data_IF_247475199905
#
_entry.id   IF_247475199905
#
_cell.length_a   1.000
_cell.length_b   1.000
_cell.length_c   1.000
_cell.angle_alpha   90.00
_cell.angle_beta   90.00
_cell.angle_gamma   90.00
#
_symmetry.space_group_name_H-M   'P 1'
#
loop_
_entity.id
_entity.type
_entity.pdbx_description
1 polymer ?
#
# COMPACT_ATOMS: atom_id res chain seq x y z
N UNK A 1 8.04 12.31 -23.86
CA UNK A 1 8.14 11.11 -23.89
C UNK A 1 7.26 11.03 -22.16
N UNK A 2 6.74 10.04 -21.61
CA UNK A 2 5.49 10.13 -20.75
C UNK A 2 5.89 10.53 -19.16
N UNK A 3 7.15 10.79 -18.68
CA UNK A 3 7.39 11.25 -17.80
C UNK A 3 7.39 12.69 -17.74
N UNK A 4 7.88 13.66 -18.81
CA UNK A 4 7.55 15.16 -19.17
C UNK A 4 6.48 15.26 -19.23
N UNK A 5 5.12 14.58 -19.83
CA UNK A 5 3.66 14.69 -19.87
C UNK A 5 3.28 14.72 -18.53
N UNK A 6 3.51 13.65 -17.65
CA UNK A 6 3.30 13.76 -15.82
C UNK A 6 3.46 15.21 -15.62
N UNK A 7 5.02 15.27 -15.89
CA UNK A 7 5.69 16.48 -15.02
C UNK A 7 4.51 17.87 -15.53
N UNK A 8 4.18 17.97 -16.57
CA UNK A 8 3.85 18.79 -17.34
C UNK A 8 1.81 19.02 -16.57
N UNK A 9 1.65 18.15 -16.31
CA UNK A 9 0.57 18.09 -15.65
C UNK A 9 0.65 17.94 -14.11
N UNK A 10 1.15 17.68 -13.40
CA UNK A 10 1.64 17.41 -12.03
C UNK A 10 2.43 19.24 -11.84
N UNK A 11 2.73 19.86 -12.06
CA UNK A 11 3.38 20.94 -11.51
C UNK A 11 4.09 21.04 -10.92
N UNK A 12 5.20 18.95 -10.57
CA UNK A 12 5.89 18.62 -9.79
C UNK A 12 6.55 17.25 -10.38
N UNK A 13 7.09 17.42 -9.83
CA UNK A 13 8.76 16.66 -10.31
C UNK A 13 7.92 14.62 -10.01
N UNK A 14 6.68 14.43 -10.15
CA UNK A 14 6.34 12.88 -10.44
C UNK A 14 6.82 12.20 -11.33
N UNK A 15 7.03 11.30 -10.93
CA UNK A 15 7.56 10.23 -12.32
C UNK A 15 6.44 8.83 -12.69
N UNK A 16 6.74 8.44 -13.44
CA UNK A 16 5.87 7.16 -13.90
C UNK A 16 5.97 6.00 -12.56
N UNK A 17 7.35 6.28 -11.96
CA UNK A 17 7.78 5.56 -11.02
C UNK A 17 6.86 5.61 -9.70
N UNK A 18 6.70 7.15 -9.53
CA UNK A 18 5.82 7.20 -8.25
C UNK A 18 4.35 6.24 -8.35
N UNK A 19 3.65 6.50 -9.16
CA UNK A 19 2.85 5.93 -9.79
C UNK A 19 2.54 4.37 -9.68
N UNK A 20 3.53 4.01 -9.97
CA UNK A 20 4.12 2.36 -9.47
C UNK A 20 3.99 2.21 -7.83
N UNK A 21 4.61 2.76 -7.35
CA UNK A 21 4.69 3.20 -6.21
C UNK A 21 3.52 2.82 -5.37
N UNK A 22 2.62 4.09 -5.31
CA UNK A 22 1.39 4.16 -5.02
C UNK A 22 0.24 3.24 -4.95
N UNK A 23 0.32 2.73 -6.68
CA UNK A 23 -0.74 2.09 -6.98
C UNK A 23 0.07 0.30 -6.16
N UNK A 24 1.11 0.28 -6.59
CA UNK A 24 1.31 -1.28 -5.56
C UNK A 24 1.76 -1.11 -3.86
N UNK A 25 1.87 0.49 -3.30
CA UNK A 25 1.38 -0.13 -1.62
C UNK A 25 0.04 -0.07 -1.53
N UNK A 26 -0.83 0.39 -2.54
CA UNK A 26 -2.14 0.68 -1.99
C UNK A 26 -2.72 -0.85 -2.68
N UNK A 27 -2.46 -1.45 -3.42
CA UNK A 27 -2.78 -3.22 -3.40
C UNK A 27 -2.09 -3.79 -2.35
N UNK A 28 -0.91 -3.43 -1.78
CA UNK A 28 -0.43 -4.75 -0.97
C UNK A 28 -1.31 -4.32 0.64
N UNK A 29 -1.79 -3.20 0.76
CA UNK A 29 -2.30 -2.98 2.02
C UNK A 29 -3.44 -3.55 2.12
N UNK A 30 -4.22 -3.61 0.47
CA UNK A 30 -6.03 -4.64 0.46
C UNK A 30 -5.46 -5.89 0.31
N UNK A 31 -4.47 -6.32 -0.21
CA UNK A 31 -3.75 -7.93 0.45
C UNK A 31 -3.59 -8.33 1.42
N UNK A 32 -2.85 -7.07 2.45
CA UNK A 32 -2.41 -7.88 3.39
C UNK A 32 -4.15 -7.65 4.64
N UNK A 33 -5.04 -7.05 4.22
CA UNK A 33 -6.68 -7.06 4.74
C UNK A 33 -7.15 -8.09 4.67
N UNK A 34 -7.22 -8.67 2.99
CA UNK A 34 -7.64 -9.89 2.57
C UNK A 34 -7.06 -11.35 3.63
N UNK A 35 -5.52 -11.27 3.40
CA UNK A 35 -5.05 -12.57 3.75
C UNK A 35 -5.57 -12.49 5.39
N UNK A 36 -5.60 -11.31 6.00
CA UNK A 36 -5.28 -11.47 7.67
C UNK A 36 -7.07 -11.74 7.78
N UNK A 37 -8.00 -11.94 6.84
CA UNK A 37 -9.15 -12.19 7.52
C UNK A 37 -9.49 -13.37 7.26
N UNK A 38 -9.08 -13.66 5.86
CA UNK A 38 -9.02 -15.04 5.42
C UNK A 38 -8.11 -15.96 6.31
N UNK A 39 -6.90 -16.01 6.95
CA UNK A 39 -5.98 -16.50 7.16
C UNK A 39 -5.77 -16.31 9.00
N UNK A 40 -6.94 -16.56 9.67
CA UNK A 40 -6.84 -16.26 11.62
C UNK A 40 -5.67 -17.02 12.33
N UNK A 41 -4.94 -16.33 12.30
CA UNK A 41 -4.04 -17.36 13.30
C UNK A 41 -2.37 -17.04 12.65
N UNK A 42 -2.69 -17.21 11.30
CA UNK A 42 -1.41 -16.75 10.68
C UNK A 42 -0.19 -16.07 10.98
N UNK A 43 1.24 -15.55 11.10
CA UNK A 43 1.99 -14.98 11.58
C UNK A 43 1.60 -13.69 11.02
N UNK A 44 2.35 -12.18 11.47
CA UNK A 44 2.33 -11.31 10.51
C UNK A 44 3.63 -11.63 9.37
N UNK A 45 4.57 -11.82 9.09
CA UNK A 45 5.68 -12.48 8.30
C UNK A 45 4.71 -13.25 7.30
N UNK A 46 4.02 -14.12 7.51
CA UNK A 46 3.66 -15.00 6.32
C UNK A 46 2.29 -14.42 6.04
N UNK A 47 1.73 -13.79 6.75
CA UNK A 47 0.78 -12.64 5.86
C UNK A 47 1.43 -11.65 5.12
N UNK A 48 2.44 -10.97 5.51
CA UNK A 48 3.27 -10.34 4.45
C UNK A 48 3.55 -11.23 2.93
N UNK A 49 4.56 -12.44 3.64
CA UNK A 49 4.83 -13.17 2.52
C UNK A 49 3.59 -13.86 1.26
N UNK A 50 2.13 -13.67 1.58
CA UNK A 50 1.09 -14.20 1.09
C UNK A 50 0.77 -12.93 0.06
N UNK A 51 0.50 -11.38 0.80
CA UNK A 51 -0.03 -10.62 0.53
C UNK A 51 0.72 -10.00 -0.76
N UNK A 52 2.73 -9.85 -0.70
CA UNK A 52 3.63 -9.65 -1.76
C UNK A 52 3.73 -11.04 -2.94
N UNK A 53 3.04 -12.28 -2.65
CA UNK A 53 2.57 -13.23 -3.63
C UNK A 53 1.75 -12.84 -4.77
N UNK A 54 0.04 -12.30 -4.00
CA UNK A 54 -0.54 -11.85 -4.91
C UNK A 54 0.01 -10.76 -5.73
N UNK A 55 0.46 -9.50 -4.92
CA UNK A 55 0.58 -8.54 -5.78
C UNK A 55 1.27 -8.84 -7.02
N UNK A 56 2.25 -9.73 -6.45
CA UNK A 56 3.58 -10.31 -7.27
C UNK A 56 2.84 -10.33 -8.44
N UNK A 57 1.93 -11.78 -8.53
CA UNK A 57 1.47 -12.01 -9.50
C UNK A 57 0.59 -10.67 -10.44
N UNK A 58 -0.26 -10.04 -9.50
CA UNK A 58 -0.89 -9.00 -10.25
C UNK A 58 -0.14 -7.78 -11.44
N UNK A 59 0.93 -8.23 -10.69
CA UNK A 59 2.10 -6.71 -11.27
C UNK A 59 2.76 -7.62 -12.53
N UNK A 60 2.76 -8.83 -12.48
CA UNK A 60 3.76 -10.03 -13.31
C UNK A 60 5.14 -9.38 -12.88
N UNK A 61 5.78 -9.44 -12.04
CA UNK A 61 6.93 -9.30 -11.48
C UNK A 61 7.25 -10.54 -10.16
N UNK A 62 8.25 -10.24 -9.77
CA UNK A 62 8.86 -11.22 -8.44
C UNK A 62 8.55 -10.51 -7.09
N UNK A 63 7.80 -11.35 -5.69
CA UNK A 63 7.89 -11.09 -5.01
C UNK A 63 9.30 -9.97 -4.48
N UNK A 64 10.41 -10.42 -4.82
CA UNK A 64 11.29 -9.47 -4.72
C UNK A 64 11.06 -8.28 -5.11
N UNK A 65 11.31 -7.97 -6.06
CA UNK A 65 10.92 -6.89 -6.84
C UNK A 65 9.35 -5.66 -6.68
N UNK A 66 8.68 -6.76 -6.76
CA UNK A 66 7.01 -6.18 -5.78
C UNK A 66 7.91 -5.04 -3.93
N UNK A 67 8.24 -5.94 -3.77
CA UNK A 67 8.59 -5.63 -2.35
C UNK A 67 9.79 -4.47 -2.13
N UNK A 68 11.00 -4.37 -3.49
CA UNK A 68 11.53 -3.41 -3.44
C UNK A 68 11.40 -2.11 -4.49
N UNK A 69 10.51 -2.65 -5.31
CA UNK A 69 10.42 -1.24 -6.44
C UNK A 69 8.74 -0.82 -6.37
N UNK A 70 7.87 -1.69 -5.76
CA UNK A 70 6.83 -1.14 -5.98
C UNK A 70 5.97 -0.86 -4.43
N UNK A 71 6.45 -1.39 -3.55
CA UNK A 71 6.40 -1.08 -1.70
C UNK A 71 6.86 -0.23 -1.11
N UNK A 72 5.74 1.14 -0.74
CA UNK A 72 6.70 1.67 0.60
C UNK A 72 6.92 0.81 1.95
N UNK A 73 8.41 0.70 1.66
CA UNK A 73 8.31 -0.61 3.55
C UNK A 73 7.82 0.20 4.56
N UNK A 74 7.71 1.34 5.12
CA UNK A 74 6.70 1.82 6.33
C UNK A 74 5.38 1.04 6.43
N UNK A 75 4.85 1.01 5.49
CA UNK A 75 3.53 0.11 5.21
C UNK A 75 3.73 -1.43 5.78
N UNK A 76 5.08 -2.39 5.39
CA UNK A 76 5.03 -4.10 5.84
C UNK A 76 5.63 -3.54 7.22
N UNK A 77 6.39 -2.64 7.91
CA UNK A 77 6.63 -2.73 8.84
C UNK A 77 6.12 -2.33 10.01
N UNK A 78 4.77 -1.15 9.81
CA UNK A 78 3.61 -1.03 10.27
C UNK A 78 3.13 -2.02 10.73
N UNK A 79 2.32 -2.68 9.51
CA UNK A 79 1.75 -4.31 9.78
C UNK A 79 2.63 -5.17 10.55
N UNK A 80 3.53 -5.69 10.54
CA UNK A 80 4.42 -6.49 11.34
C UNK A 80 4.56 -5.75 12.45
N UNK A 81 4.41 -4.43 13.22
CA UNK A 81 4.22 -4.00 14.53
C UNK A 81 2.77 -3.45 14.75
N UNK A 82 1.46 -4.13 14.40
CA UNK A 82 0.44 -4.35 14.68
C UNK A 82 -0.33 -2.36 14.26
N UNK A 83 0.65 -1.43 14.12
CA UNK A 83 0.25 -0.28 13.54
C UNK A 83 -0.57 0.03 12.61
N UNK A 84 -0.98 -0.97 11.30
CA UNK A 84 -1.50 -0.29 10.58
C UNK A 84 -3.03 -1.21 10.45
N UNK A 85 -3.51 -2.43 11.68
CA UNK A 85 -4.48 -3.27 11.70
C UNK A 85 -5.92 -2.60 11.77
N UNK A 86 -5.55 -1.19 12.46
CA UNK A 86 -7.30 -0.05 12.43
C UNK A 86 -7.21 0.34 11.04
N UNK A 87 -6.27 0.74 10.39
CA UNK A 87 -6.54 0.87 8.44
C UNK A 87 -6.93 -0.16 8.09
N UNK A 88 -6.61 -1.45 8.16
CA UNK A 88 -7.30 -2.33 7.49
C UNK A 88 -8.61 -2.94 7.40
N UNK A 89 -9.00 -2.70 8.36
CA UNK A 89 -10.59 -2.90 9.18
C UNK A 89 -11.41 -1.36 8.22
N UNK A 90 -10.81 -0.52 7.70
CA UNK A 90 -11.53 0.40 7.07
C UNK A 90 -11.30 0.61 5.21
N UNK A 91 -11.06 -0.44 4.63
CA UNK A 91 -10.54 -0.80 3.08
C UNK A 91 -12.29 -1.95 2.82
N UNK A 92 -12.85 -1.02 1.50
CA UNK A 92 -14.00 -1.48 0.92
C UNK A 92 -13.62 -2.72 0.64
N UNK A 93 -13.23 -3.74 1.14
CA UNK A 93 -13.37 -4.87 0.49
C UNK A 93 -14.47 -5.44 -0.29
N UNK A 94 -15.70 -5.17 0.46
CA UNK A 94 -17.32 -5.96 -0.32
C UNK A 94 -17.84 -4.78 -0.75
N UNK A 95 -17.05 -3.49 -1.01
CA UNK A 95 -17.74 -2.64 -2.50
C UNK A 95 -17.74 -3.40 -3.86
N UNK A 96 -18.92 -3.19 -4.48
CA UNK A 96 -18.73 -4.19 -5.39
C UNK A 96 -18.72 -2.85 -6.67
N UNK A 97 -18.40 -1.50 -6.37
CA UNK A 97 -18.19 -0.31 -7.05
C UNK A 97 -16.57 -0.55 -7.02
N UNK A 98 -16.07 -0.57 -8.12
CA UNK A 98 -15.23 -0.31 -7.75
C UNK A 98 -14.12 0.92 -7.49
N UNK A 99 -14.53 2.13 -8.14
CA UNK A 99 -14.37 3.39 -8.20
C UNK A 99 -14.64 3.70 -6.84
N UNK A 100 -15.29 3.59 -6.26
CA UNK A 100 -15.81 3.82 -4.91
C UNK A 100 -14.74 2.86 -3.93
N UNK A 101 -14.92 1.77 -4.20
CA UNK A 101 -13.54 1.15 -3.41
C UNK A 101 -12.35 1.82 -3.40
N UNK A 102 -11.93 2.06 -4.60
CA UNK A 102 -10.49 2.55 -4.76
C UNK A 102 -10.03 3.99 -4.37
N UNK A 103 -11.62 5.08 -3.96
CA UNK A 103 -11.51 6.26 -3.54
C UNK A 103 -11.60 5.88 -2.29
N UNK A 104 -12.31 5.27 -1.58
CA UNK A 104 -12.04 4.97 -0.48
C UNK A 104 -10.74 4.30 0.30
N UNK A 105 -10.33 3.18 -0.37
CA UNK A 105 -8.57 2.58 0.22
C UNK A 105 -7.56 3.76 -0.30
N UNK A 106 -7.51 4.17 -1.34
CA UNK A 106 -6.63 5.10 -1.29
C UNK A 106 -7.06 6.70 -0.18
N UNK A 107 -7.79 7.24 0.09
CA UNK A 107 -8.36 8.10 1.38
C UNK A 107 -7.93 7.16 2.70
N UNK A 108 -8.20 5.67 3.16
CA UNK A 108 -7.50 5.30 3.85
C UNK A 108 -5.53 5.18 4.36
N UNK A 109 -5.61 4.30 2.71
CA UNK A 109 -3.95 4.62 2.77
C UNK A 109 -3.07 6.47 2.90
N UNK A 110 -4.34 7.28 2.65
CA UNK A 110 -3.52 8.87 2.74
C UNK A 110 -3.30 8.97 4.27
N UNK A 111 -4.65 8.75 5.17
CA UNK A 111 -4.65 8.74 6.23
C UNK A 111 -3.31 8.28 7.23
N UNK A 112 -2.93 6.69 6.82
CA UNK A 112 -2.01 6.04 7.50
C UNK A 112 -0.44 7.16 6.87
N UNK A 113 -0.16 7.13 5.74
CA UNK A 113 1.29 8.21 5.65
C UNK A 113 0.91 9.04 6.44
N UNK A 114 -0.25 9.72 6.23
CA UNK A 114 -0.09 11.30 7.19
C UNK A 114 0.10 11.01 8.63
N UNK A 115 -0.54 9.66 9.61
CA UNK A 115 0.08 9.61 11.15
C UNK A 115 1.36 9.07 11.02
N UNK A 116 1.99 8.53 9.77
CA UNK A 116 3.57 8.28 9.93
C UNK A 116 3.52 9.75 9.96
N UNK A 117 3.86 10.35 9.21
CA UNK A 117 4.62 11.38 8.71
C UNK A 117 4.63 12.21 10.10
N UNK A 118 3.38 12.34 10.96
CA UNK A 118 3.35 13.18 12.17
C UNK A 118 4.27 12.29 13.45
N UNK A 119 4.21 10.95 13.14
CA UNK A 119 4.63 10.19 14.21
C UNK A 119 6.32 10.49 13.93
N UNK A 120 6.67 10.31 12.86
CA UNK A 120 8.41 10.58 12.27
C UNK A 120 8.84 12.08 13.02
N UNK A 121 7.89 13.28 12.54
CA UNK A 121 8.20 14.60 12.61
C UNK A 121 8.33 14.71 14.40
N UNK A 122 7.86 14.01 15.27
CA UNK A 122 7.70 13.97 16.93
C UNK A 122 8.84 13.60 17.80
N UNK A 123 9.51 12.15 17.24
CA UNK A 123 10.74 11.61 17.14
C UNK A 123 11.99 12.13 17.01
N UNK A 124 11.54 13.21 16.19
CA UNK A 124 12.86 14.11 15.89
C UNK A 124 13.17 15.37 16.60
N UNK A 125 12.41 15.47 17.54
CA UNK A 125 12.13 17.01 18.53
C UNK A 125 12.39 16.42 19.94
#
# INVERSE_FOLDING_TARGET
>A
MINKYIQEITSDDFTAKDFRTWGGTLETMRQLAICTRDNPGMSAKKLVAEALDCVAAKLGNTRAVCKSAYVCPILLEAFETGDLQRYLKRLALSEKDEKKALRNDEAVLIQFLKAVKRKRNKITC
#
